data_IF_277139832680
#
_entry.id   IF_277139832680
#
_cell.length_a   1.000
_cell.length_b   1.000
_cell.length_c   1.000
_cell.angle_alpha   90.00
_cell.angle_beta   90.00
_cell.angle_gamma   90.00
#
_symmetry.space_group_name_H-M   'P 1'
#
loop_
_entity.id
_entity.type
_entity.pdbx_description
1 polymer ?
#
# COMPACT_ATOMS: atom_id res chain seq x y z
N UNK A 1 -19.13 19.84 -7.62
CA UNK A 1 -17.96 18.80 -8.42
C UNK A 1 -17.80 17.57 -7.36
N UNK A 2 -18.13 16.72 -7.32
CA UNK A 2 -17.46 15.52 -6.13
C UNK A 2 -16.54 14.78 -6.92
N UNK A 3 -15.45 14.96 -6.94
CA UNK A 3 -14.67 13.95 -7.50
C UNK A 3 -13.27 13.74 -7.34
N UNK A 4 -12.96 14.00 -5.91
CA UNK A 4 -11.67 13.03 -5.15
C UNK A 4 -12.06 12.23 -3.77
N UNK A 5 -13.27 11.83 -3.85
CA UNK A 5 -13.53 11.48 -1.87
C UNK A 5 -13.58 10.03 -2.12
N UNK A 6 -13.73 9.06 -2.79
CA UNK A 6 -13.93 7.54 -3.12
C UNK A 6 -12.82 6.69 -3.03
N UNK A 7 -11.48 7.10 -2.36
CA UNK A 7 -9.98 6.56 -2.45
C UNK A 7 -10.43 5.90 -1.20
N UNK A 8 -10.91 6.21 -0.36
CA UNK A 8 -10.95 6.08 1.27
C UNK A 8 -11.58 4.69 1.78
N UNK A 9 -12.92 3.97 0.78
CA UNK A 9 -13.39 3.35 1.39
C UNK A 9 -13.80 1.89 0.82
N UNK A 10 -12.67 1.16 0.29
CA UNK A 10 -12.42 0.23 -0.06
C UNK A 10 -12.04 -0.58 0.38
N UNK A 11 -12.00 -1.78 -0.02
CA UNK A 11 -10.46 -3.18 0.33
C UNK A 11 -9.50 -2.87 -0.56
N UNK A 12 -9.04 -2.48 -1.27
CA UNK A 12 -7.79 -1.43 -2.40
C UNK A 12 -6.98 -0.44 -1.93
N UNK A 13 -5.83 -0.30 -2.42
CA UNK A 13 -5.23 1.39 -2.08
C UNK A 13 -4.93 1.10 -3.57
N UNK A 14 -4.62 2.06 -4.69
CA UNK A 14 -3.44 2.41 -5.62
C UNK A 14 -2.37 2.95 -4.60
N UNK A 15 -1.03 1.81 -5.08
CA UNK A 15 0.46 2.80 -4.52
C UNK A 15 1.04 2.76 -5.97
N UNK A 16 1.95 4.09 -5.86
CA UNK A 16 2.79 4.31 -7.07
C UNK A 16 3.98 4.28 -6.17
N UNK A 17 5.05 3.43 -7.18
CA UNK A 17 5.89 2.54 -6.69
C UNK A 17 7.33 3.25 -7.63
N UNK A 18 8.35 4.12 -6.77
CA UNK A 18 9.28 4.96 -7.66
C UNK A 18 10.58 5.03 -7.23
N UNK A 19 11.53 4.91 -8.55
CA UNK A 19 13.41 4.84 -7.77
C UNK A 19 13.74 6.25 -8.52
N UNK A 20 14.91 6.93 -7.75
CA UNK A 20 15.12 8.03 -8.22
C UNK A 20 16.62 7.21 -8.84
N UNK A 21 16.69 5.79 -8.79
CA UNK A 21 17.88 5.21 -9.59
C UNK A 21 17.09 4.86 -11.19
N UNK A 22 18.08 5.52 -12.17
CA UNK A 22 17.67 5.20 -13.22
C UNK A 22 18.26 3.50 -13.74
N UNK A 23 16.99 2.92 -14.37
CA UNK A 23 17.13 2.17 -14.55
C UNK A 23 16.37 0.90 -13.46
N UNK A 24 16.51 1.39 -12.51
CA UNK A 24 15.86 0.43 -11.19
C UNK A 24 14.53 0.18 -11.57
N UNK A 25 14.78 -1.65 -11.24
CA UNK A 25 13.32 -2.47 -11.83
C UNK A 25 13.22 -2.39 -10.05
N UNK A 26 11.57 -2.75 -10.18
CA UNK A 26 10.27 -2.80 -8.83
C UNK A 26 9.64 -3.69 -8.86
N UNK A 27 9.61 -4.32 -8.08
CA UNK A 27 9.08 -5.41 -8.09
C UNK A 27 7.96 -5.15 -6.27
N UNK A 28 7.01 -5.78 -6.54
CA UNK A 28 6.24 -6.24 -4.90
C UNK A 28 5.65 -7.29 -4.81
N UNK A 29 6.24 -7.71 -3.71
CA UNK A 29 6.07 -9.45 -3.27
C UNK A 29 6.60 -10.42 -4.71
N UNK A 30 7.95 -9.74 -5.41
CA UNK A 30 8.69 -10.89 -5.96
C UNK A 30 7.69 -10.27 -7.61
N UNK A 31 6.47 -9.94 -8.08
CA UNK A 31 5.89 -9.26 -9.14
C UNK A 31 6.72 -8.22 -9.86
N UNK A 32 6.89 -8.13 -10.89
CA UNK A 32 7.15 -6.75 -11.28
C UNK A 32 6.51 -5.62 -11.87
N UNK A 33 6.24 -4.66 -11.39
CA UNK A 33 5.56 -3.84 -11.62
C UNK A 33 6.16 -2.50 -12.12
N UNK A 34 7.26 -2.48 -13.07
CA UNK A 34 7.93 -1.27 -13.63
C UNK A 34 9.41 -0.80 -13.55
N UNK A 35 10.06 -0.43 -14.47
CA UNK A 35 10.92 0.18 -14.29
C UNK A 35 10.54 1.71 -13.98
N UNK A 36 11.98 2.38 -12.90
CA UNK A 36 11.77 3.75 -12.98
C UNK A 36 10.44 3.94 -12.06
N UNK A 37 9.77 4.11 -12.52
CA UNK A 37 7.86 4.00 -11.59
C UNK A 37 7.18 2.95 -12.40
N UNK A 38 6.31 2.67 -11.39
CA UNK A 38 5.09 1.62 -11.55
C UNK A 38 4.06 2.06 -10.64
N UNK A 39 2.88 1.53 -11.06
CA UNK A 39 1.45 1.83 -10.11
C UNK A 39 0.74 0.16 -9.80
N UNK A 40 0.83 0.03 -8.96
CA UNK A 40 -0.30 -1.26 -8.40
C UNK A 40 -0.93 -0.92 -7.45
N UNK A 41 -2.34 -2.05 -7.21
CA UNK A 41 -2.84 -1.97 -6.33
C UNK A 41 -2.57 -3.08 -5.20
N UNK A 42 -2.42 -2.38 -3.83
CA UNK A 42 -2.68 -3.20 -2.69
C UNK A 42 -4.15 -3.82 -2.33
N UNK A 43 -4.05 -4.79 -2.02
CA UNK A 43 -5.44 -5.17 -0.91
C UNK A 43 -4.89 -5.43 0.50
N UNK A 44 -5.95 -4.32 1.45
CA UNK A 44 -5.68 -4.11 2.63
C UNK A 44 -5.45 -5.36 3.33
N UNK A 45 -6.04 -6.18 3.17
CA UNK A 45 -6.06 -7.54 3.61
C UNK A 45 -4.73 -8.25 3.73
N UNK A 46 -4.02 -7.69 3.17
CA UNK A 46 -2.77 -8.16 2.77
C UNK A 46 -1.28 -7.41 2.97
N UNK A 47 -0.21 -8.19 3.35
CA UNK A 47 1.26 -7.64 3.80
C UNK A 47 2.12 -7.32 1.75
N UNK A 48 2.74 -6.56 2.19
CA UNK A 48 3.39 -6.26 0.62
C UNK A 48 5.01 -5.85 1.08
N UNK A 49 6.09 -6.12 0.14
CA UNK A 49 7.02 -6.21 0.66
C UNK A 49 7.66 -5.46 -0.76
N UNK A 50 8.07 -3.92 -0.88
CA UNK A 50 8.26 -3.27 -2.28
C UNK A 50 9.83 -3.22 -2.32
N UNK A 51 10.57 -3.81 -3.49
CA UNK A 51 11.64 -4.45 -3.66
C UNK A 51 12.19 -3.74 -4.91
N UNK A 52 13.57 -2.66 -4.90
CA UNK A 52 14.17 -2.12 -5.44
C UNK A 52 15.22 -2.76 -6.42
N UNK A 53 15.40 -3.25 -7.67
CA UNK A 53 16.63 -4.18 -7.68
C UNK A 53 17.19 -3.18 -9.02
N UNK A 54 18.79 -3.52 -9.03
CA UNK A 54 19.41 -3.07 -9.83
C UNK A 54 20.73 -3.63 -10.39
N UNK A 55 20.94 -4.17 -11.53
CA UNK A 55 22.67 -4.47 -11.86
C UNK A 55 23.49 -4.09 -11.32
N UNK A 56 24.61 -4.66 -10.53
CA UNK A 56 25.71 -3.53 -9.89
C UNK A 56 25.24 -3.00 -8.15
N UNK A 57 23.69 -2.96 -8.10
CA UNK A 57 23.81 -2.44 -6.71
C UNK A 57 23.20 -3.18 -6.06
N UNK A 58 22.92 -3.36 -4.29
CA UNK A 58 22.22 -3.71 -3.71
C UNK A 58 21.24 -3.79 -3.61
N UNK A 59 20.15 -4.68 -3.46
CA UNK A 59 18.81 -4.67 -3.82
C UNK A 59 18.07 -3.62 -1.95
N UNK A 60 17.09 -3.28 -2.10
CA UNK A 60 16.48 -2.31 -1.12
C UNK A 60 15.19 -2.96 -1.01
N UNK A 61 14.87 -3.37 0.28
CA UNK A 61 13.15 -4.22 0.13
C UNK A 61 12.91 -3.47 1.52
N UNK A 62 11.98 -2.41 1.21
CA UNK A 62 10.91 -2.07 2.62
C UNK A 62 9.59 -2.83 2.29
N UNK A 63 8.69 -3.02 3.76
CA UNK A 63 7.29 -3.22 3.91
C UNK A 63 6.81 -2.17 3.56
N UNK A 64 5.59 -2.48 2.89
CA UNK A 64 4.30 -1.17 3.19
C UNK A 64 3.25 -1.65 4.13
N UNK A 65 3.67 -0.40 5.53
CA UNK A 65 3.24 -0.47 6.68
C UNK A 65 1.73 -0.26 6.43
N UNK A 66 0.85 -0.15 7.60
CA UNK A 66 -0.53 -0.06 7.84
C UNK A 66 -0.97 0.35 9.18
N UNK A 67 -1.50 1.52 9.01
CA UNK A 67 -2.22 2.22 10.43
C UNK A 67 -3.79 1.61 10.20
N UNK A 68 -4.54 1.38 12.09
CA UNK A 68 -5.88 1.33 12.07
C UNK A 68 -6.07 2.56 11.58
N UNK A 69 -7.78 2.35 10.51
CA UNK A 69 -9.02 3.54 10.60
C UNK A 69 -10.28 3.34 11.30
N UNK A 70 -9.34 4.39 12.36
CA UNK A 70 -10.72 4.31 13.59
C UNK A 70 -12.25 5.42 13.28
N UNK A 71 -11.72 6.11 12.17
CA UNK A 71 -13.20 6.51 11.41
C UNK A 71 -13.92 5.77 10.86
N UNK A 72 -13.07 4.66 9.97
CA UNK A 72 -14.16 3.91 9.79
C UNK A 72 -15.12 3.20 10.72
N UNK A 73 -14.21 2.41 11.68
CA UNK A 73 -14.70 2.14 12.70
C UNK A 73 -15.80 2.99 13.36
N UNK A 74 -15.66 4.08 13.96
CA UNK A 74 -16.37 4.84 14.68
C UNK A 74 -17.68 4.75 13.63
N UNK A 75 -17.82 5.28 12.29
CA UNK A 75 -18.85 5.53 11.42
C UNK A 75 -19.47 4.40 11.69
N UNK A 76 -19.25 2.74 10.89
CA UNK A 76 -19.62 1.53 11.76
C UNK A 76 -20.95 1.86 12.90
N UNK A 77 -20.40 2.00 14.21
CA UNK A 77 -20.33 2.20 15.59
C UNK A 77 -22.48 2.78 15.42
N UNK A 78 -21.79 4.47 14.76
CA UNK A 78 -22.71 5.21 14.68
C UNK A 78 -24.17 5.01 14.26
N UNK A 79 -23.53 4.19 13.21
CA UNK A 79 -24.76 4.38 11.91
C UNK A 79 -26.05 3.47 12.13
N UNK A 80 -25.36 2.32 13.00
CA UNK A 80 -26.47 1.21 12.85
C UNK A 80 -26.59 0.01 13.84
N UNK A 81 -26.56 0.35 15.43
CA UNK A 81 -26.68 -1.03 16.24
C UNK A 81 -26.12 -2.37 15.86
N UNK A 82 -25.65 -2.65 14.83
CA UNK A 82 -25.40 -4.10 14.39
C UNK A 82 -24.25 -3.97 14.33
N UNK A 83 -23.65 -4.06 15.56
CA UNK A 83 -21.88 -3.54 16.39
C UNK A 83 -21.48 -5.06 15.98
N UNK A 84 -22.15 -6.16 16.06
CA UNK A 84 -20.73 -7.62 16.56
C UNK A 84 -20.90 -7.85 15.36
N UNK A 85 -21.65 -7.76 14.20
CA UNK A 85 -21.34 -8.81 12.68
C UNK A 85 -20.15 -7.85 12.00
N UNK A 86 -20.46 -6.53 12.04
CA UNK A 86 -19.70 -6.01 11.11
C UNK A 86 -18.36 -5.62 11.75
N UNK A 87 -17.97 -5.83 12.87
CA UNK A 87 -16.86 -5.53 13.74
C UNK A 87 -16.09 -7.00 13.22
N UNK A 88 -16.26 -8.32 13.14
CA UNK A 88 -15.75 -9.31 12.48
C UNK A 88 -15.53 -9.06 10.81
N UNK A 89 -16.46 -8.54 10.44
CA UNK A 89 -16.43 -8.63 8.59
C UNK A 89 -15.59 -7.51 8.72
N UNK A 90 -15.21 -6.73 8.83
CA UNK A 90 -14.26 -5.42 8.87
C UNK A 90 -12.71 -6.01 9.15
N UNK A 91 -12.68 -6.76 9.86
CA UNK A 91 -11.24 -7.00 10.58
C UNK A 91 -11.12 -8.31 9.59
N UNK A 92 -11.82 -9.05 9.16
CA UNK A 92 -11.60 -10.16 8.24
C UNK A 92 -11.49 -9.77 7.01
N UNK A 93 -11.75 -8.65 6.36
CA UNK A 93 -11.93 -8.03 4.90
C UNK A 93 -10.56 -7.08 4.93
N UNK A 94 -10.32 -6.76 6.21
CA UNK A 94 -9.45 -5.74 6.06
C UNK A 94 -9.70 -4.37 5.78
N UNK A 95 -11.27 -3.91 5.90
CA UNK A 95 -11.71 -2.76 5.80
C UNK A 95 -11.14 -1.70 6.61
N UNK A 96 -10.48 -2.21 7.69
CA UNK A 96 -10.42 -0.84 8.68
C UNK A 96 -8.77 -0.49 9.00
N UNK A 97 -8.61 -1.68 7.95
CA UNK A 97 -6.71 -1.13 7.65
C UNK A 97 -6.43 -0.52 6.98
N UNK A 98 -5.50 0.85 6.77
CA UNK A 98 -5.67 1.29 5.97
C UNK A 98 -3.71 1.56 5.43
N UNK A 99 -3.07 1.49 4.22
CA UNK A 99 -1.63 1.58 4.00
C UNK A 99 -1.49 3.35 4.56
N UNK A 100 -0.12 3.25 5.31
CA UNK A 100 0.11 4.41 5.70
C UNK A 100 0.52 5.78 4.85
N UNK A 101 0.52 5.16 3.52
CA UNK A 101 1.30 5.83 2.49
C UNK A 101 0.92 5.23 1.11
N UNK A 102 0.58 6.14 -0.04
CA UNK A 102 0.28 5.16 -1.66
C UNK A 102 1.19 5.59 -2.36
N UNK A 103 2.60 6.31 -1.89
CA UNK A 103 3.50 6.66 -2.82
C UNK A 103 4.53 6.07 -1.89
N UNK A 104 5.56 5.62 -2.60
CA UNK A 104 6.55 4.91 -2.34
C UNK A 104 8.01 4.89 -2.85
N UNK A 105 8.98 5.91 -2.15
CA UNK A 105 10.13 6.03 -3.21
C UNK A 105 11.66 5.17 -2.51
N UNK A 106 11.68 3.93 -3.42
CA UNK A 106 12.96 2.90 -3.13
C UNK A 106 13.74 2.85 -4.08
N UNK A 107 15.04 3.07 -3.42
CA UNK A 107 16.17 3.42 -4.22
C UNK A 107 17.16 1.83 -3.64
N UNK A 108 17.37 0.93 -4.72
CA UNK A 108 18.78 0.25 -4.65
C UNK A 108 19.98 1.12 -3.89
N UNK A 109 20.26 0.38 -3.00
CA UNK A 109 21.80 0.59 -2.53
C UNK A 109 23.00 0.68 -3.82
N UNK A 110 23.05 1.23 -4.36
CA UNK A 110 24.38 1.66 -5.40
C UNK A 110 25.68 2.05 -4.49
N UNK A 111 26.83 1.28 -4.67
CA UNK A 111 28.21 1.47 -4.42
C UNK A 111 28.86 2.31 -5.03
N UNK A 112 28.45 3.69 -5.98
CA UNK A 112 29.39 4.80 -6.42
C UNK A 112 29.71 5.82 -5.55
N UNK A 113 30.08 6.28 -5.27
CA UNK A 113 31.35 7.57 -4.91
C UNK A 113 30.83 8.71 -6.18
#
# INVERSE_FOLDING_TARGET
MSGCAAMFHGTTQQVAVRSNIPGAELYVNEAYVGKDNGVTTFQKKNNYMITARKAGCTDTTVPASKSFDAITLLGVLIDFGIVSVLLIDGAATGAWQQFDQTSFVVDPRCNNS
#
